data_IF_188638337264
#
_entry.id   IF_188638337264
#
_cell.length_a   1.000
_cell.length_b   1.000
_cell.length_c   1.000
_cell.angle_alpha   90.00
_cell.angle_beta   90.00
_cell.angle_gamma   90.00
#
_symmetry.space_group_name_H-M   'P 1'
#
loop_
_entity.id
_entity.type
_entity.pdbx_description
1 polymer ?
#
# COMPACT_ATOMS: atom_id res chain seq x y z
N UNK A 1 59.60 -41.11 60.86
CA UNK A 1 59.86 -39.91 61.43
C UNK A 1 59.04 -39.03 60.64
N UNK A 2 58.30 -38.12 61.56
CA UNK A 2 57.47 -36.43 60.78
C UNK A 2 55.74 -36.83 60.39
N UNK A 3 55.09 -36.83 61.50
CA UNK A 3 53.73 -36.29 61.89
C UNK A 3 53.74 -35.03 61.01
N UNK A 4 52.67 -35.01 60.53
CA UNK A 4 52.16 -33.14 60.98
C UNK A 4 50.67 -33.45 59.61
N UNK A 5 49.53 -33.57 60.02
CA UNK A 5 48.84 -31.81 60.91
C UNK A 5 47.58 -31.56 59.79
N UNK A 6 46.25 -31.84 59.87
CA UNK A 6 45.63 -31.37 59.07
C UNK A 6 45.35 -29.95 59.40
N UNK A 7 44.84 -28.74 57.87
CA UNK A 7 44.71 -28.06 58.25
C UNK A 7 43.05 -27.92 57.11
N UNK A 8 42.14 -27.41 57.84
CA UNK A 8 40.96 -27.40 57.08
C UNK A 8 41.32 -25.79 56.48
N UNK A 9 40.39 -25.77 55.47
CA UNK A 9 40.03 -24.47 54.85
C UNK A 9 39.44 -24.87 53.44
N UNK A 10 38.35 -23.96 54.76
CA UNK A 10 37.14 -23.63 53.82
C UNK A 10 37.14 -22.40 52.53
N UNK A 11 36.87 -22.42 51.38
CA UNK A 11 37.14 -21.36 49.88
C UNK A 11 35.20 -21.29 49.95
N UNK A 12 35.53 -20.12 49.72
CA UNK A 12 33.95 -19.39 49.71
C UNK A 12 33.77 -19.66 48.00
N UNK A 13 32.49 -20.05 47.61
CA UNK A 13 32.14 -20.18 46.27
C UNK A 13 31.71 -18.31 46.12
N UNK A 14 32.15 -18.33 45.24
CA UNK A 14 31.67 -16.91 44.67
C UNK A 14 31.18 -17.15 43.39
N UNK A 15 30.63 -17.62 42.80
CA UNK A 15 29.85 -17.76 41.43
C UNK A 15 29.46 -16.17 40.81
N UNK A 16 30.06 -15.82 40.01
CA UNK A 16 29.78 -14.74 39.47
C UNK A 16 29.12 -15.51 37.88
N UNK A 17 27.34 -14.37 38.22
CA UNK A 17 26.35 -14.91 37.11
C UNK A 17 27.28 -13.13 36.48
N UNK A 18 27.36 -13.38 35.42
CA UNK A 18 26.79 -12.22 34.61
C UNK A 18 25.72 -12.30 33.75
N UNK A 19 24.82 -12.08 34.47
CA UNK A 19 23.56 -11.46 33.57
C UNK A 19 24.00 -10.56 32.59
N UNK A 20 23.81 -10.98 31.22
CA UNK A 20 23.76 -10.11 30.34
C UNK A 20 22.39 -9.47 30.31
N UNK A 21 22.20 -8.13 29.94
CA UNK A 21 20.88 -7.97 30.51
C UNK A 21 20.24 -7.79 29.60
N UNK A 22 18.98 -8.03 28.90
CA UNK A 22 18.22 -7.91 27.89
C UNK A 22 17.11 -7.09 28.95
N UNK A 23 16.84 -6.00 28.63
CA UNK A 23 16.32 -5.11 29.44
C UNK A 23 14.66 -5.33 29.08
N UNK A 24 14.53 -5.98 30.54
CA UNK A 24 12.70 -5.96 30.92
C UNK A 24 12.28 -4.77 30.73
N UNK A 25 11.71 -4.51 29.99
CA UNK A 25 10.47 -3.36 29.99
C UNK A 25 9.56 -3.61 30.72
N UNK A 26 9.17 -5.30 31.71
CA UNK A 26 7.93 -5.30 32.13
C UNK A 26 7.84 -4.50 33.48
N UNK A 27 8.70 -3.25 34.02
CA UNK A 27 8.64 -2.71 35.25
C UNK A 27 9.30 -1.23 34.87
N UNK A 28 8.97 -0.83 34.01
CA UNK A 28 9.59 0.68 33.73
C UNK A 28 7.70 2.07 34.54
N UNK A 29 7.86 2.15 35.71
CA UNK A 29 6.78 3.13 36.23
C UNK A 29 6.81 3.92 35.50
N UNK A 30 7.26 5.04 34.48
CA UNK A 30 6.50 5.62 33.24
C UNK A 30 6.31 4.96 32.12
N UNK A 31 6.37 3.81 32.16
CA UNK A 31 5.68 3.25 30.74
C UNK A 31 4.17 3.77 30.90
N UNK A 32 3.74 4.20 29.23
CA UNK A 32 2.82 5.04 29.30
C UNK A 32 1.54 4.01 28.84
N UNK A 33 2.26 2.81 28.90
CA UNK A 33 1.29 1.92 27.24
C UNK A 33 1.82 0.30 28.32
N UNK A 34 0.46 -0.18 28.46
CA UNK A 34 0.55 -1.63 29.66
C UNK A 34 0.56 -2.61 28.42
N UNK A 35 1.62 -3.41 28.92
CA UNK A 35 1.95 -4.73 27.19
C UNK A 35 1.28 -5.46 27.90
N UNK A 36 0.08 -5.65 28.87
CA UNK A 36 -0.31 -6.87 29.43
C UNK A 36 -1.48 -6.81 28.99
N UNK A 37 -2.17 -5.91 28.50
CA UNK A 37 -3.54 -5.22 28.27
C UNK A 37 -4.11 -6.03 27.21
N UNK A 38 -5.23 -6.14 26.48
CA UNK A 38 -5.92 -6.84 25.56
C UNK A 38 -5.72 -6.01 24.11
N UNK A 39 -5.13 -6.83 23.05
CA UNK A 39 -5.30 -6.84 22.35
C UNK A 39 -5.76 -5.55 21.63
N UNK A 40 -7.15 -5.50 21.61
CA UNK A 40 -7.97 -4.61 21.39
C UNK A 40 -7.88 -3.49 21.96
N UNK A 41 -7.77 -3.20 22.99
CA UNK A 41 -7.40 -2.05 24.02
C UNK A 41 -5.72 -1.53 23.65
N UNK A 42 -4.83 -2.44 23.52
CA UNK A 42 -3.80 -1.76 23.06
C UNK A 42 -3.78 -1.05 22.05
N UNK A 43 -4.64 -1.43 20.59
CA UNK A 43 -4.51 -1.37 19.14
C UNK A 43 -5.57 0.39 19.65
N UNK A 44 -6.89 0.00 20.38
CA UNK A 44 -7.63 1.06 20.10
C UNK A 44 -7.05 2.25 21.02
N UNK A 45 -5.70 2.14 22.10
CA UNK A 45 -4.65 3.07 22.88
C UNK A 45 -3.90 3.39 21.70
N UNK A 46 -3.25 2.89 21.19
CA UNK A 46 -2.30 3.14 20.10
C UNK A 46 -3.00 4.10 18.92
N UNK A 47 -4.29 3.67 18.16
CA UNK A 47 -4.63 4.65 17.27
C UNK A 47 -5.08 5.59 17.88
N UNK A 48 -5.79 6.16 19.22
CA UNK A 48 -6.13 7.28 19.70
C UNK A 48 -4.34 8.10 20.11
N UNK A 49 -3.50 7.66 20.57
CA UNK A 49 -2.41 8.20 20.69
C UNK A 49 -2.03 8.74 18.93
N UNK A 50 -2.16 8.05 17.96
CA UNK A 50 -1.64 8.29 16.72
C UNK A 50 -2.36 9.80 16.21
N UNK A 51 -3.69 9.62 16.31
CA UNK A 51 -4.52 10.71 16.60
C UNK A 51 -4.05 12.28 16.92
N UNK A 52 -3.48 11.75 18.05
CA UNK A 52 -3.12 13.10 19.07
C UNK A 52 -1.47 13.66 18.52
N UNK A 53 -1.30 12.73 17.32
CA UNK A 53 0.18 13.04 17.05
C UNK A 53 1.72 12.51 18.15
N UNK A 54 1.01 12.03 18.88
CA UNK A 54 2.08 10.92 19.99
C UNK A 54 2.51 9.55 19.09
N UNK A 55 3.33 9.63 17.73
CA UNK A 55 3.51 8.69 17.08
C UNK A 55 4.61 7.18 17.83
N UNK A 56 5.40 7.90 19.23
CA UNK A 56 6.44 6.75 19.83
C UNK A 56 5.30 6.00 20.32
N UNK A 57 4.41 6.72 21.21
CA UNK A 57 3.66 5.35 22.16
C UNK A 57 2.39 5.07 21.19
N UNK A 58 2.14 5.69 19.95
CA UNK A 58 1.21 4.76 19.22
C UNK A 58 2.13 3.69 18.28
N UNK A 59 3.24 3.60 18.31
CA UNK A 59 4.06 2.29 17.76
C UNK A 59 4.22 1.45 18.50
N UNK A 60 4.42 1.99 19.96
CA UNK A 60 4.69 1.15 21.35
C UNK A 60 3.18 -0.20 21.49
N UNK A 61 2.32 0.62 21.65
CA UNK A 61 1.17 -0.05 21.81
C UNK A 61 0.87 -0.43 20.59
N UNK A 62 0.68 -0.13 19.39
CA UNK A 62 0.42 -1.07 18.03
C UNK A 62 1.53 -2.08 18.12
N UNK A 63 2.70 -2.49 18.44
CA UNK A 63 3.60 -3.47 18.36
C UNK A 63 2.94 -4.28 19.36
N UNK A 64 2.53 -3.87 20.76
CA UNK A 64 2.13 -5.35 21.64
C UNK A 64 1.15 -5.21 21.22
N UNK A 65 0.24 -4.39 20.30
CA UNK A 65 -1.43 -5.33 19.49
C UNK A 65 -0.96 -6.29 18.73
N UNK A 66 -0.03 -5.68 17.67
CA UNK A 66 0.22 -6.79 16.99
C UNK A 66 1.56 -7.80 17.08
N UNK A 67 2.04 -8.43 18.71
CA UNK A 67 2.55 -9.70 18.92
C UNK A 67 1.36 -10.14 19.38
N UNK A 68 0.17 -9.52 20.41
CA UNK A 68 -1.09 -10.57 20.48
C UNK A 68 -1.57 -10.54 19.61
N UNK A 69 -1.47 -10.73 18.20
CA UNK A 69 -2.21 -11.19 16.86
C UNK A 69 -3.48 -10.03 16.30
N UNK A 70 -3.34 -9.23 16.94
CA UNK A 70 -4.41 -7.44 16.04
C UNK A 70 -4.07 -7.29 14.98
N UNK A 71 -4.35 -7.44 13.68
CA UNK A 71 -4.61 -7.32 12.33
C UNK A 71 -4.45 -6.09 11.91
N UNK A 72 -5.03 -5.06 11.97
CA UNK A 72 -5.34 -3.59 11.85
C UNK A 72 -3.92 -2.96 12.60
N UNK A 73 -3.20 -3.68 13.79
CA UNK A 73 -2.29 -3.25 14.44
C UNK A 73 -0.97 -3.78 13.48
N UNK A 74 -0.80 -4.97 13.39
CA UNK A 74 -0.17 -5.20 12.36
C UNK A 74 0.30 -4.52 10.94
N UNK A 75 -0.59 -4.58 10.66
CA UNK A 75 -0.92 -3.34 8.96
C UNK A 75 -0.75 -2.14 9.30
N UNK A 76 -1.04 -1.24 10.49
CA UNK A 76 -1.02 -0.31 10.85
C UNK A 76 1.17 0.29 10.93
N UNK A 77 1.48 -0.99 11.61
CA UNK A 77 2.82 -1.17 11.82
C UNK A 77 3.30 -0.78 10.47
N UNK A 78 3.48 -2.11 9.46
CA UNK A 78 3.86 -1.66 8.36
C UNK A 78 3.93 -0.68 7.52
N UNK A 79 2.69 -0.24 7.91
CA UNK A 79 2.39 1.29 6.95
C UNK A 79 3.00 2.46 7.95
N UNK A 80 3.64 2.27 9.27
CA UNK A 80 4.57 3.28 9.74
C UNK A 80 6.00 3.01 9.71
N UNK A 81 6.42 1.93 9.03
CA UNK A 81 7.93 1.72 8.63
C UNK A 81 7.75 1.81 7.09
N UNK A 82 7.05 1.81 6.30
CA UNK A 82 6.99 2.40 4.82
C UNK A 82 6.57 3.68 4.84
N UNK A 83 6.65 4.57 5.62
CA UNK A 83 6.47 5.97 5.39
C UNK A 83 7.40 6.70 6.30
N UNK A 84 8.46 6.08 7.28
CA UNK A 84 8.83 6.30 8.18
C UNK A 84 8.09 7.72 9.52
N UNK A 85 6.66 7.12 9.66
CA UNK A 85 5.66 7.88 10.35
C UNK A 85 5.90 6.95 11.70
N UNK A 86 6.79 8.19 12.69
CA UNK A 86 7.07 7.94 13.73
C UNK A 86 7.99 6.94 14.43
N UNK A 87 8.60 6.32 13.44
CA UNK A 87 9.65 5.61 13.55
C UNK A 87 10.27 5.72 11.90
N UNK A 88 11.92 5.63 11.90
CA UNK A 88 12.72 5.82 10.67
C UNK A 88 12.75 4.83 9.56
N UNK A 89 12.37 5.17 8.63
CA UNK A 89 12.04 4.38 7.47
C UNK A 89 12.32 3.07 7.01
N UNK A 90 11.57 1.99 6.95
CA UNK A 90 12.23 0.74 6.54
C UNK A 90 11.12 0.05 5.76
N UNK A 91 11.53 0.02 4.53
CA UNK A 91 10.69 -0.70 3.59
C UNK A 91 10.93 -2.18 3.82
N UNK A 92 12.33 -2.58 4.37
CA UNK A 92 12.87 -3.69 4.07
C UNK A 92 11.50 -4.54 5.68
N UNK A 93 11.44 -3.85 6.45
CA UNK A 93 10.79 -3.96 7.73
C UNK A 93 8.93 -4.49 7.27
N UNK A 94 8.81 -3.33 6.51
CA UNK A 94 7.27 -3.27 6.06
C UNK A 94 6.93 -4.63 5.40
N UNK A 95 7.90 -4.49 4.29
CA UNK A 95 7.72 -5.88 3.44
C UNK A 95 7.68 -7.00 4.06
N UNK A 96 8.52 -7.30 5.29
CA UNK A 96 8.42 -8.58 6.10
C UNK A 96 6.44 -8.63 6.76
N UNK A 97 6.36 -7.53 7.04
CA UNK A 97 4.77 -7.02 7.89
C UNK A 97 3.89 -7.54 7.18
N UNK A 98 4.34 -6.56 5.48
CA UNK A 98 2.90 -7.17 4.81
C UNK A 98 2.83 -8.88 4.53
N UNK A 99 3.76 -9.29 3.92
CA UNK A 99 4.31 -10.67 3.70
C UNK A 99 3.81 -11.32 4.69
N UNK A 100 3.66 -11.14 6.04
CA UNK A 100 3.05 -12.00 7.05
C UNK A 100 1.63 -11.63 7.37
N UNK A 101 0.85 -10.54 6.46
CA UNK A 101 -0.27 -10.68 6.84
C UNK A 101 -0.75 -11.05 5.51
N UNK A 102 -0.39 -10.95 4.39
CA UNK A 102 -0.54 -12.25 3.23
C UNK A 102 -1.17 -13.83 3.11
N UNK A 103 0.27 -14.25 3.85
CA UNK A 103 0.79 -15.50 4.35
C UNK A 103 -0.76 -16.04 5.64
N UNK A 104 -0.60 -15.15 6.46
CA UNK A 104 -1.53 -15.89 7.72
C UNK A 104 -3.29 -15.61 6.89
N UNK A 105 -3.16 -15.27 6.05
CA UNK A 105 -4.54 -15.32 5.09
C UNK A 105 -5.26 -16.41 4.97
N UNK A 106 -4.51 -17.39 4.07
CA UNK A 106 -4.33 -18.35 3.76
C UNK A 106 -4.88 -19.50 4.82
N UNK A 107 -4.69 -19.47 6.00
CA UNK A 107 -5.05 -20.09 7.21
C UNK A 107 -6.17 -20.10 7.84
N UNK A 108 -6.95 -19.22 7.92
CA UNK A 108 -8.13 -18.55 8.28
C UNK A 108 -9.78 -18.85 7.35
N UNK A 109 -10.01 -19.71 7.17
CA UNK A 109 -11.19 -20.15 6.67
C UNK A 109 -12.89 -19.60 7.41
N UNK A 110 -12.64 -18.36 7.09
CA UNK A 110 -13.96 -17.77 7.89
C UNK A 110 -14.60 -16.66 7.99
N UNK A 111 -15.05 -15.57 6.94
CA UNK A 111 -15.40 -14.30 7.22
C UNK A 111 -14.16 -13.29 6.82
N UNK A 112 -14.39 -12.30 6.41
CA UNK A 112 -13.85 -11.12 5.86
C UNK A 112 -13.55 -9.52 6.77
N UNK A 113 -13.41 -9.83 8.43
CA UNK A 113 -13.66 -8.86 9.61
C UNK A 113 -12.42 -7.76 8.91
N UNK A 114 -11.32 -8.40 8.07
CA UNK A 114 -9.85 -7.10 8.06
C UNK A 114 -9.93 -7.35 6.17
N UNK A 115 -10.45 -7.87 5.10
CA UNK A 115 -10.26 -7.58 4.03
C UNK A 115 -9.48 -5.95 3.55
N UNK A 116 -9.92 -5.00 3.75
CA UNK A 116 -9.34 -3.47 3.95
C UNK A 116 -7.69 -3.66 3.82
N UNK A 117 -7.47 -4.35 4.73
CA UNK A 117 -5.99 -4.36 5.63
C UNK A 117 -5.20 -5.93 4.88
N UNK A 118 -5.92 -6.69 4.27
CA UNK A 118 -5.06 -7.45 3.55
C UNK A 118 -5.02 -7.25 2.28
N UNK A 119 -6.19 -6.41 1.49
CA UNK A 119 -6.08 -6.12 0.17
C UNK A 119 -4.77 -4.67 0.08
N UNK A 120 -4.55 -3.84 1.22
CA UNK A 120 -3.86 -3.05 1.37
C UNK A 120 -2.56 -3.69 1.70
N UNK A 121 -2.13 -4.95 2.24
CA UNK A 121 -0.45 -5.45 2.08
C UNK A 121 -0.64 -6.18 0.81
N UNK A 122 -1.07 -6.24 0.50
CA UNK A 122 -1.19 -7.25 -1.28
C UNK A 122 -0.88 -5.97 -1.92
N UNK A 123 -1.25 -4.81 -2.32
CA UNK A 123 -0.78 -3.98 -3.20
C UNK A 123 0.39 -3.04 -2.78
N UNK A 124 0.29 -3.15 -1.51
CA UNK A 124 1.98 -3.03 -0.75
C UNK A 124 3.09 -3.87 -1.17
N UNK A 125 3.22 -4.93 -0.90
CA UNK A 125 3.68 -6.18 -1.96
C UNK A 125 4.45 -6.08 -3.13
N UNK A 126 3.10 -5.83 -3.54
CA UNK A 126 2.99 -5.63 -5.45
C UNK A 126 3.95 -4.41 -5.70
N UNK A 127 3.85 -3.62 -4.94
CA UNK A 127 4.47 -2.12 -4.96
C UNK A 127 5.95 -2.43 -4.87
N UNK A 128 6.34 -3.17 -3.67
CA UNK A 128 7.30 -3.54 -3.49
C UNK A 128 8.41 -4.30 -4.47
N UNK A 129 7.82 -5.34 -4.84
CA UNK A 129 8.30 -6.33 -6.15
C UNK A 129 8.36 -5.89 -7.34
N UNK A 130 7.56 -4.64 -7.63
CA UNK A 130 7.66 -4.09 -8.96
C UNK A 130 8.81 -3.16 -8.96
N UNK A 131 8.84 -2.23 -8.09
CA UNK A 131 10.35 -1.67 -7.36
C UNK A 131 11.63 -2.25 -6.98
N UNK A 132 11.70 -2.88 -6.16
CA UNK A 132 12.75 -3.82 -5.24
C UNK A 132 12.93 -2.84 -4.15
N UNK A 133 14.25 -3.26 -3.42
CA UNK A 133 14.57 -2.64 -2.01
C UNK A 133 15.60 -2.78 -1.99
N UNK A 134 16.34 -1.51 -1.86
CA UNK A 134 17.63 -1.00 -1.79
C UNK A 134 18.43 -1.45 -0.55
N UNK A 135 19.23 -2.41 -0.96
CA UNK A 135 19.99 -2.67 0.34
C UNK A 135 19.25 -3.74 1.37
N UNK A 136 18.75 -4.77 0.44
CA UNK A 136 17.83 -5.51 0.98
C UNK A 136 17.41 -6.89 -0.10
N UNK A 137 17.62 -8.17 0.12
CA UNK A 137 17.05 -8.99 -0.61
C UNK A 137 16.34 -9.52 -1.54
N UNK A 138 15.35 -8.37 -1.34
CA UNK A 138 14.09 -8.28 -1.91
C UNK A 138 14.58 -7.21 -3.29
N UNK A 139 14.92 -8.10 -4.47
CA UNK A 139 15.28 -8.11 -5.71
C UNK A 139 13.66 -7.49 -6.66
N UNK A 140 14.03 -6.55 -7.60
CA UNK A 140 13.00 -6.32 -8.73
C UNK A 140 11.88 -7.71 -9.16
N UNK A 141 10.96 -8.05 -8.86
CA UNK A 141 10.13 -9.35 -9.84
C UNK A 141 8.97 -9.05 -10.07
N UNK A 142 9.08 -8.35 -11.64
CA UNK A 142 7.55 -7.85 -11.69
C UNK A 142 6.61 -9.24 -12.15
N UNK A 143 6.81 -10.31 -12.47
CA UNK A 143 5.89 -11.08 -12.58
C UNK A 143 5.51 -11.42 -11.39
N UNK A 144 5.58 -12.00 -10.00
CA UNK A 144 5.31 -11.71 -8.82
C UNK A 144 4.57 -10.24 -8.68
N UNK A 145 4.95 -9.13 -8.66
CA UNK A 145 4.03 -8.40 -8.63
C UNK A 145 2.80 -8.26 -9.34
N UNK A 146 2.44 -8.59 -10.60
CA UNK A 146 1.39 -8.77 -11.68
C UNK A 146 0.84 -9.98 -11.09
N UNK A 147 1.22 -10.58 -10.57
CA UNK A 147 0.18 -11.42 -9.89
C UNK A 147 -0.08 -11.20 -8.05
N UNK A 148 0.60 -10.84 -7.74
CA UNK A 148 -0.17 -9.51 -6.26
C UNK A 148 -1.35 -8.71 -6.89
N UNK A 149 -1.02 -7.85 -8.04
CA UNK A 149 -2.06 -6.87 -8.30
C UNK A 149 -2.84 -7.39 -9.13
N UNK A 150 -3.09 -8.70 -9.81
CA UNK A 150 -4.02 -9.90 -10.07
C UNK A 150 -4.86 -10.01 -8.84
N UNK A 151 -4.23 -10.69 -7.52
CA UNK A 151 -5.21 -11.15 -6.56
C UNK A 151 -6.30 -9.97 -6.06
N UNK A 152 -5.24 -8.50 -5.87
CA UNK A 152 -5.97 -7.81 -5.17
C UNK A 152 -7.21 -6.59 -5.96
N UNK A 153 -6.42 -6.78 -7.45
CA UNK A 153 -7.66 -6.54 -8.08
C UNK A 153 -8.88 -7.56 -8.75
N UNK A 154 -8.97 -8.60 -8.52
CA UNK A 154 -10.09 -9.80 -8.96
C UNK A 154 -10.28 -10.28 -7.43
N UNK A 155 -9.83 -10.34 -6.00
CA UNK A 155 -10.29 -10.73 -5.35
C UNK A 155 -10.86 -9.57 -4.33
N UNK A 156 -9.92 -8.37 -4.12
CA UNK A 156 -10.61 -7.69 -3.17
C UNK A 156 -11.88 -6.57 -4.38
N UNK A 157 -11.47 -6.45 -5.03
CA UNK A 157 -11.57 -5.34 -6.32
C UNK A 157 -11.11 -4.08 -5.77
N UNK A 158 -9.96 -4.14 -5.66
CA UNK A 158 -9.08 -2.81 -5.62
C UNK A 158 -8.78 -2.11 -6.37
N UNK A 159 -9.31 -0.87 -6.03
CA UNK A 159 -9.27 0.02 -7.68
C UNK A 159 -7.91 0.39 -7.93
N UNK A 160 -6.91 0.70 -6.91
CA UNK A 160 -5.56 0.91 -7.40
C UNK A 160 -5.04 -0.12 -7.89
N UNK A 161 -5.46 -1.53 -7.43
CA UNK A 161 -4.81 -2.75 -7.67
C UNK A 161 -5.02 -2.89 -9.50
N UNK A 162 -6.70 -2.75 -9.93
CA UNK A 162 -7.10 -2.62 -11.16
C UNK A 162 -6.37 -2.06 -11.94
N UNK A 163 -6.39 -0.48 -11.76
CA UNK A 163 -5.13 0.14 -12.48
C UNK A 163 -3.56 -0.27 -12.67
N UNK A 164 -3.34 -0.87 -11.78
CA UNK A 164 -1.79 -1.04 -11.60
C UNK A 164 -1.32 -2.49 -12.65
N UNK A 165 -2.29 -3.37 -12.48
CA UNK A 165 -2.63 -4.66 -13.58
C UNK A 165 -2.88 -3.98 -14.68
N UNK A 166 -3.45 -3.12 -15.13
CA UNK A 166 -3.89 -2.41 -16.37
C UNK A 166 -2.86 -1.67 -16.83
N UNK A 167 -2.05 -1.21 -16.02
CA UNK A 167 -0.97 -0.31 -16.09
C UNK A 167 0.20 -1.34 -17.23
N UNK A 168 0.47 -2.41 -16.40
CA UNK A 168 1.24 -3.49 -16.29
C UNK A 168 1.06 -4.44 -17.49
N UNK A 169 -0.17 -4.58 -17.41
CA UNK A 169 -1.13 -5.37 -18.92
C UNK A 169 -0.78 -4.42 -20.01
N UNK A 170 -1.03 -3.08 -19.80
CA UNK A 170 -1.04 -2.74 -20.90
C UNK A 170 0.71 -2.43 -21.79
N UNK A 171 1.97 -2.34 -20.79
CA UNK A 171 2.87 -2.13 -21.21
C UNK A 171 3.79 -3.74 -21.32
N UNK A 172 3.07 -4.73 -20.90
CA UNK A 172 3.88 -6.18 -20.92
C UNK A 172 4.74 -6.21 -19.59
N UNK A 173 4.98 -5.75 -18.66
CA UNK A 173 5.29 -5.61 -17.36
C UNK A 173 5.02 -6.81 -16.86
N UNK A 174 6.10 -8.01 -16.41
CA UNK A 174 6.06 -8.57 -16.03
C UNK A 174 5.17 -9.99 -16.57
N UNK A 175 5.07 -9.83 -17.74
CA UNK A 175 4.30 -11.26 -19.36
C UNK A 175 4.17 -10.66 -20.30
N UNK A 176 3.71 -11.07 -20.95
CA UNK A 176 2.66 -10.45 -22.28
C UNK A 176 1.60 -9.18 -22.26
N UNK A 177 2.21 -8.17 -23.06
CA UNK A 177 1.19 -7.36 -23.22
C UNK A 177 0.02 -7.47 -24.03
N UNK A 178 -0.91 -6.64 -23.33
CA UNK A 178 -2.25 -7.41 -23.67
C UNK A 178 -3.13 -6.03 -23.47
N UNK A 179 -3.50 -4.79 -24.76
CA UNK A 179 -3.79 -3.78 -24.59
C UNK A 179 -5.62 -4.05 -24.37
N UNK A 180 -6.10 -5.21 -24.80
CA UNK A 180 -7.85 -5.35 -24.65
C UNK A 180 -7.88 -6.00 -23.10
N UNK A 181 -7.16 -6.76 -22.37
CA UNK A 181 -7.40 -7.07 -21.07
C UNK A 181 -6.89 -5.96 -20.20
N UNK A 182 -5.92 -4.70 -20.55
CA UNK A 182 -5.68 -3.49 -20.11
C UNK A 182 -6.44 -2.47 -19.46
N UNK A 183 -7.67 -2.47 -21.12
CA UNK A 183 -8.61 -1.31 -21.12
C UNK A 183 -10.27 -2.09 -20.05
N UNK A 184 -10.19 -3.28 -20.31
CA UNK A 184 -10.91 -3.99 -19.07
C UNK A 184 -10.59 -3.80 -17.62
N UNK A 185 -9.60 -3.76 -17.13
CA UNK A 185 -9.10 -3.37 -15.45
C UNK A 185 -9.01 -1.81 -15.60
N UNK A 186 -8.63 -1.23 -16.28
CA UNK A 186 -8.17 0.52 -16.20
C UNK A 186 -10.34 0.68 -16.27
N UNK A 187 -11.04 0.32 -17.28
CA UNK A 187 -12.50 0.58 -17.18
C UNK A 187 -13.04 0.40 -15.77
N UNK A 188 -12.28 -0.93 -14.56
CA UNK A 188 -13.18 -1.54 -13.77
C UNK A 188 -12.40 -0.15 -12.72
N UNK A 189 -11.20 0.28 -12.81
CA UNK A 189 -10.52 1.24 -11.89
C UNK A 189 -11.65 2.62 -12.33
N UNK A 190 -11.40 2.75 -13.42
CA UNK A 190 -11.97 4.08 -13.91
C UNK A 190 -13.37 4.56 -13.33
N UNK A 191 -14.25 3.01 -13.49
CA UNK A 191 -15.89 3.80 -12.82
C UNK A 191 -15.65 3.37 -11.15
N UNK A 192 -14.84 3.26 -10.65
CA UNK A 192 -14.34 3.78 -8.84
C UNK A 192 -13.83 4.67 -8.67
N UNK A 193 -13.58 5.50 -9.98
CA UNK A 193 -13.22 6.87 -9.89
C UNK A 193 -11.76 7.54 -9.81
N UNK A 194 -10.58 5.92 -9.95
CA UNK A 194 -9.30 5.64 -10.36
C UNK A 194 -8.71 7.08 -11.29
N UNK A 195 -7.67 8.38 -11.03
CA UNK A 195 -7.67 9.02 -12.31
C UNK A 195 -6.87 8.68 -12.92
N UNK A 196 -6.32 8.14 -12.84
CA UNK A 196 -4.96 7.48 -13.61
C UNK A 196 -5.25 6.62 -14.37
N UNK A 197 -6.52 5.66 -14.02
CA UNK A 197 -7.24 4.44 -15.02
C UNK A 197 -8.03 5.45 -15.99
N UNK A 198 -8.53 6.43 -15.37
CA UNK A 198 -9.46 7.48 -16.57
C UNK A 198 -8.63 8.05 -17.28
N UNK A 199 -7.27 8.01 -17.44
CA UNK A 199 -6.17 8.78 -17.94
C UNK A 199 -5.67 7.93 -18.92
N UNK A 200 -5.35 6.80 -18.75
CA UNK A 200 -4.83 5.58 -19.72
C UNK A 200 -5.99 4.87 -20.92
N UNK A 201 -6.97 5.20 -19.79
CA UNK A 201 -8.66 4.57 -20.50
C UNK A 201 -8.81 5.72 -21.55
N UNK A 202 -8.90 6.78 -21.01
CA UNK A 202 -9.08 7.92 -22.21
C UNK A 202 -7.90 8.19 -23.59
N UNK A 203 -6.60 7.63 -22.89
CA UNK A 203 -5.85 7.66 -23.75
C UNK A 203 -5.90 6.05 -24.82
N UNK A 204 -6.41 4.63 -24.05
CA UNK A 204 -6.64 3.77 -25.33
C UNK A 204 -8.28 4.31 -26.18
N UNK A 205 -8.82 4.38 -25.45
CA UNK A 205 -10.12 5.44 -26.37
C UNK A 205 -9.77 5.93 -27.87
N UNK A 206 -8.82 7.35 -27.70
CA UNK A 206 -8.52 7.77 -28.36
C UNK A 206 -7.34 7.56 -29.31
N UNK A 207 -6.11 5.95 -29.02
CA UNK A 207 -5.19 5.16 -30.10
C UNK A 207 -6.26 4.20 -30.23
N UNK A 208 -7.51 3.78 -29.78
CA UNK A 208 -8.51 2.49 -30.04
C UNK A 208 -8.03 1.63 -31.70
N UNK A 209 -7.87 2.72 -33.08
CA UNK A 209 -7.81 1.71 -33.92
C UNK A 209 -6.32 1.41 -33.91
N UNK A 210 -4.94 1.89 -33.41
CA UNK A 210 -3.73 1.21 -33.32
C UNK A 210 -3.66 -0.22 -32.76
N UNK A 211 -4.69 -0.16 -31.34
CA UNK A 211 -4.49 -1.46 -30.67
C UNK A 211 -5.59 -2.34 -30.80
N UNK A 212 -6.41 -2.07 -31.98
CA UNK A 212 -7.55 -2.94 -32.25
C UNK A 212 -8.80 -2.55 -30.95
N UNK A 213 -8.89 -2.01 -30.64
CA UNK A 213 -10.05 -1.50 -29.42
C UNK A 213 -11.14 -0.80 -30.11
N UNK A 214 -11.88 -0.70 -30.17
CA UNK A 214 -13.40 0.48 -30.70
C UNK A 214 -12.91 1.82 -30.09
N UNK A 215 -12.55 2.58 -31.46
CA UNK A 215 -11.84 4.08 -31.55
C UNK A 215 -12.93 5.27 -30.78
N UNK A 216 -13.21 5.55 -29.97
CA UNK A 216 -14.05 7.36 -29.74
C UNK A 216 -12.72 8.30 -28.99
N UNK A 217 -12.49 8.82 -30.27
CA UNK A 217 -11.31 10.07 -29.85
C UNK A 217 -11.97 10.97 -28.85
N UNK A 218 -12.91 11.56 -29.31
CA UNK A 218 -13.67 12.94 -28.58
C UNK A 218 -13.65 12.13 -26.85
N UNK A 219 -14.37 11.21 -26.60
CA UNK A 219 -14.43 10.85 -25.59
C UNK A 219 -12.96 10.62 -24.87
N UNK A 220 -12.02 10.33 -25.56
CA UNK A 220 -10.60 10.02 -25.28
C UNK A 220 -10.42 11.06 -24.33
N UNK A 221 -10.28 11.86 -25.29
CA UNK A 221 -9.98 13.23 -25.11
C UNK A 221 -10.61 13.91 -23.67
N UNK A 222 -11.94 14.07 -24.17
CA UNK A 222 -12.41 14.55 -22.94
C UNK A 222 -12.31 14.07 -21.67
N UNK A 223 -12.00 12.56 -21.78
CA UNK A 223 -11.62 11.93 -20.54
C UNK A 223 -10.40 12.28 -19.45
N UNK A 224 -9.60 12.61 -20.65
CA UNK A 224 -7.92 13.28 -20.23
C UNK A 224 -8.27 14.12 -20.08
N UNK A 225 -9.01 15.40 -20.37
CA UNK A 225 -9.08 16.56 -19.79
C UNK A 225 -9.78 16.18 -17.80
N UNK A 226 -10.78 15.46 -18.21
CA UNK A 226 -11.75 16.05 -16.82
C UNK A 226 -10.26 15.10 -15.74
N UNK A 227 -9.52 13.80 -16.47
CA UNK A 227 -8.43 13.46 -15.69
C UNK A 227 -7.72 14.48 -15.07
N UNK A 228 -6.60 15.12 -16.18
CA UNK A 228 -5.97 16.10 -15.42
C UNK A 228 -6.48 17.16 -14.47
N UNK A 229 -7.70 17.55 -14.61
CA UNK A 229 -7.96 18.76 -13.75
C UNK A 229 -8.34 17.99 -11.98
N UNK A 230 -8.95 16.70 -12.46
CA UNK A 230 -8.61 15.81 -11.13
C UNK A 230 -7.41 15.26 -10.04
N UNK A 231 -6.53 15.28 -11.63
CA UNK A 231 -5.26 14.38 -10.78
C UNK A 231 -4.61 15.38 -9.83
N UNK A 232 -3.56 14.17 -8.74
CA UNK A 232 -2.55 14.60 -7.62
C UNK A 232 -1.59 15.18 -8.18
N UNK A 233 -0.90 15.87 -7.69
CA UNK A 233 0.21 16.62 -8.13
C UNK A 233 1.28 15.28 -8.40
N UNK A 234 1.28 14.42 -7.82
CA UNK A 234 1.91 13.36 -8.35
C UNK A 234 1.70 12.86 -9.62
N UNK A 235 0.55 12.78 -10.16
CA UNK A 235 0.16 12.00 -11.64
C UNK A 235 -0.40 13.40 -12.43
N UNK A 236 -0.06 14.35 -12.11
CA UNK A 236 -0.40 15.64 -12.64
C UNK A 236 0.33 15.91 -14.16
N UNK A 237 1.76 15.18 -13.63
CA UNK A 237 3.01 15.48 -14.97
C UNK A 237 2.99 14.67 -15.98
N UNK A 238 2.43 13.10 -15.59
CA UNK A 238 2.07 12.00 -16.76
C UNK A 238 1.19 12.19 -17.35
N UNK A 239 0.00 12.80 -16.73
CA UNK A 239 -1.53 12.34 -17.02
C UNK A 239 -1.18 14.04 -18.35
N UNK A 240 -0.79 14.80 -17.96
CA UNK A 240 -0.68 16.28 -18.86
C UNK A 240 0.03 15.76 -20.21
N UNK A 241 1.23 14.90 -19.85
CA UNK A 241 1.99 14.52 -21.28
C UNK A 241 0.81 13.80 -22.43
N UNK A 242 0.46 12.69 -22.05
CA UNK A 242 -0.34 11.74 -22.12
C UNK A 242 -1.47 13.14 -22.78
N UNK A 243 -2.29 13.69 -22.37
CA UNK A 243 -3.20 14.66 -22.94
C UNK A 243 -2.53 15.86 -24.03
N UNK A 244 -1.58 16.30 -23.75
CA UNK A 244 -0.38 16.87 -24.83
C UNK A 244 -0.68 16.18 -26.24
N UNK A 245 0.22 14.91 -25.83
CA UNK A 245 0.27 13.79 -27.44
C UNK A 245 -1.41 13.85 -27.92
N UNK A 246 -1.94 13.72 -27.54
CA UNK A 246 -3.75 13.32 -27.76
C UNK A 246 -3.92 14.54 -28.43
N UNK A 247 -3.92 15.51 -27.90
CA UNK A 247 -4.22 16.84 -28.59
C UNK A 247 -3.14 17.54 -29.87
N UNK A 248 -2.32 17.41 -30.01
CA UNK A 248 -1.61 17.34 -30.63
C UNK A 248 -1.81 16.26 -31.80
N UNK A 249 -2.39 15.03 -31.81
CA UNK A 249 -3.02 14.34 -32.82
C UNK A 249 -3.72 14.35 -33.18
N UNK A 250 -4.67 14.88 -32.61
CA UNK A 250 -6.13 15.09 -32.34
C UNK A 250 -6.15 16.31 -33.42
N UNK A 251 -7.97 16.47 -34.25
CA UNK A 251 -8.84 17.44 -35.13
C UNK A 251 -9.01 18.44 -33.72
N UNK A 252 -9.08 19.62 -35.05
CA UNK A 252 -9.13 20.38 -34.26
C UNK A 252 -11.11 20.79 -33.81
N UNK A 253 -11.65 20.20 -34.62
CA UNK A 253 -12.89 19.82 -34.32
C UNK A 253 -13.08 19.36 -32.85
N UNK A 254 -12.68 17.54 -33.00
CA UNK A 254 -12.36 16.82 -31.69
C UNK A 254 -12.00 17.47 -30.55
N UNK A 255 -10.80 17.95 -30.49
CA UNK A 255 -10.68 18.63 -29.52
C UNK A 255 -11.48 19.98 -29.01
N UNK A 256 -12.37 20.51 -29.28
CA UNK A 256 -13.45 21.41 -29.45
C UNK A 256 -14.51 20.86 -28.67
N UNK A 257 -14.97 19.84 -29.47
CA UNK A 257 -16.09 18.79 -28.88
C UNK A 257 -15.94 18.23 -27.51
N UNK A 258 -14.48 17.79 -27.42
CA UNK A 258 -14.01 17.19 -26.26
C UNK A 258 -14.13 17.86 -24.89
N UNK A 259 -13.55 18.99 -25.26
CA UNK A 259 -13.20 20.18 -24.03
C UNK A 259 -15.13 20.65 -23.49
N UNK A 260 -15.95 20.89 -24.69
CA UNK A 260 -17.24 20.86 -24.29
C UNK A 260 -17.70 20.50 -23.37
N UNK A 261 -17.62 19.27 -23.89
CA UNK A 261 -18.34 17.88 -23.41
C UNK A 261 -17.43 17.41 -21.93
N UNK A 262 -16.14 17.60 -21.77
CA UNK A 262 -15.65 17.92 -20.53
C UNK A 262 -16.55 18.51 -19.55
N UNK A 263 -16.24 20.20 -20.18
CA UNK A 263 -17.07 20.60 -19.14
C UNK A 263 -18.39 20.60 -18.88
N UNK A 264 -19.20 20.15 -19.39
CA UNK A 264 -20.53 19.86 -19.62
C UNK A 264 -20.37 19.10 -17.92
N UNK A 265 -19.63 17.66 -18.52
CA UNK A 265 -19.90 16.84 -17.41
C UNK A 265 -19.53 16.96 -15.97
N UNK A 266 -18.47 18.05 -15.81
CA UNK A 266 -17.72 18.41 -15.08
C UNK A 266 -18.93 19.65 -14.12
N UNK A 267 -19.34 20.58 -15.13
CA UNK A 267 -20.85 21.42 -14.49
C UNK A 267 -21.57 20.56 -13.35
N UNK A 268 -22.12 19.29 -14.38
CA UNK A 268 -23.51 18.55 -13.84
C UNK A 268 -22.91 17.69 -12.83
N UNK A 269 -21.47 17.08 -12.07
CA UNK A 269 -21.07 16.72 -11.51
C UNK A 269 -21.00 17.41 -9.67
N UNK A 270 -20.83 18.95 -10.24
CA UNK A 270 -20.36 19.59 -9.11
C UNK A 270 -21.94 20.14 -8.70
N UNK A 271 -23.04 20.23 -9.68
CA UNK A 271 -24.20 20.56 -9.10
C UNK A 271 -24.94 19.32 -8.46
N UNK A 272 -24.75 18.26 -8.53
CA UNK A 272 -24.86 16.64 -7.90
C UNK A 272 -24.03 16.77 -6.43
N UNK A 273 -23.12 17.63 -6.40
CA UNK A 273 -22.80 17.29 -5.18
C UNK A 273 -23.28 18.54 -4.17
N UNK A 274 -23.55 19.67 -4.98
CA UNK A 274 -24.16 21.05 -4.00
C UNK A 274 -25.53 20.68 -3.76
N UNK A 275 -26.37 19.65 -3.93
CA UNK A 275 -27.45 19.17 -3.81
C UNK A 275 -28.35 18.40 -2.68
N UNK A 276 -26.59 17.26 -2.30
CA UNK A 276 -26.46 16.51 -1.45
C UNK A 276 -25.94 17.10 0.10
N UNK A 277 -25.18 18.08 -0.11
CA UNK A 277 -24.59 19.25 1.38
C UNK A 277 -26.19 19.93 1.62
#
# INVERSE_FOLDING_TARGET
>A
MRTSRLILSVALVATALVAGGGRSLALDPEAKVDPDAGSLELFSFGFKAYQRGEKLEAFEALRFAADKGHPGARWKLGKMYAEGDGVPENDYEAYKIFEQIVREQDDDGGGFPNAAYVSSAVVALADYLRRGIVNSPVAVDLPRARQFYFHAASFFGDARAQFELGRMTLHGEGGKANPRQAARWLKLSADKGHVGAQALLGHLLFEGRKISLPAAPVRGLAMLTMALRKASPQDQDWIRGLQEEAFSLASEADRRTALAYAEQQMASAADVVSTKN
#
